data_IF_451301862193
#
_entry.id   IF_451301862193
#
_cell.length_a   1.000
_cell.length_b   1.000
_cell.length_c   1.000
_cell.angle_alpha   90.00
_cell.angle_beta   90.00
_cell.angle_gamma   90.00
#
_symmetry.space_group_name_H-M   'P 1'
#
loop_
_entity.id
_entity.type
_entity.pdbx_description
1 polymer ?
#
# COMPACT_ATOMS: atom_id res chain seq x y z
N UNK A 1 18.32 -6.96 7.23
CA UNK A 1 17.04 -7.24 6.10
C UNK A 1 15.70 -6.66 6.82
N UNK A 2 14.99 -5.72 6.51
CA UNK A 2 13.78 -5.24 7.44
C UNK A 2 12.78 -5.94 6.44
N UNK A 3 12.04 -7.12 6.64
CA UNK A 3 11.07 -7.34 5.86
C UNK A 3 9.86 -6.79 5.87
N UNK A 4 9.15 -6.72 4.58
CA UNK A 4 7.86 -5.67 4.41
C UNK A 4 6.87 -6.10 5.59
N UNK A 5 6.55 -4.84 5.75
CA UNK A 5 5.18 -4.79 7.42
C UNK A 5 4.35 -5.21 6.48
N UNK A 6 3.76 -6.53 5.93
CA UNK A 6 2.77 -7.39 5.65
C UNK A 6 1.43 -7.08 6.59
N UNK A 7 1.89 -7.31 7.66
CA UNK A 7 0.35 -7.00 8.28
C UNK A 7 -0.21 -5.82 8.93
N UNK A 8 0.79 -4.94 9.12
CA UNK A 8 0.20 -3.52 9.27
C UNK A 8 -0.31 -2.65 7.67
N UNK A 9 0.35 -2.75 6.40
CA UNK A 9 0.04 -2.46 5.31
C UNK A 9 -1.51 -3.56 4.99
N UNK A 10 -1.44 -4.46 4.99
CA UNK A 10 -2.99 -5.19 4.88
C UNK A 10 -3.81 -4.64 5.93
N UNK A 11 -3.96 -4.39 7.15
CA UNK A 11 -4.38 -3.89 7.97
C UNK A 11 -5.31 -2.27 7.76
N UNK A 12 -4.31 -1.46 7.38
CA UNK A 12 -3.96 -0.12 6.85
C UNK A 12 -5.33 -0.17 5.43
N UNK A 13 -4.45 -1.36 4.48
CA UNK A 13 -5.45 -1.16 3.50
C UNK A 13 -7.05 -1.87 3.63
N UNK A 14 -7.37 -2.63 4.65
CA UNK A 14 -8.19 -3.24 4.90
C UNK A 14 -9.87 -2.29 5.29
N UNK A 15 -9.18 -0.72 5.91
CA UNK A 15 -10.00 0.51 6.40
C UNK A 15 -9.97 1.30 4.96
N UNK A 16 -9.04 1.03 4.46
CA UNK A 16 -9.45 2.21 2.68
C UNK A 16 -11.00 1.82 2.23
N UNK A 17 -11.61 2.87 2.22
CA UNK A 17 -12.88 2.87 1.60
C UNK A 17 -12.50 2.90 0.01
N UNK A 18 -11.96 3.54 -0.33
CA UNK A 18 -11.39 3.55 -2.02
C UNK A 18 -10.49 1.76 -2.24
N UNK A 19 -10.09 1.07 -1.60
CA UNK A 19 -9.87 -0.41 -1.32
C UNK A 19 -10.70 -1.14 -1.59
N UNK A 20 -11.90 -0.81 -0.59
CA UNK A 20 -12.85 -1.47 -0.46
C UNK A 20 -14.12 -1.30 -1.88
N UNK A 21 -14.17 -0.13 -2.22
CA UNK A 21 -14.88 0.01 -3.40
C UNK A 21 -14.73 -0.19 -5.08
N UNK A 22 -13.07 -0.02 -4.72
CA UNK A 22 -12.82 -1.21 -6.14
C UNK A 22 -12.26 -2.23 -6.13
N UNK A 23 -12.70 -3.21 -4.90
CA UNK A 23 -11.74 -4.46 -4.43
C UNK A 23 -11.83 -5.27 -5.99
N UNK A 24 -12.18 -5.37 -6.91
CA UNK A 24 -11.84 -6.30 -7.93
C UNK A 24 -10.67 -5.92 -8.79
N UNK A 25 -10.59 -4.46 -8.34
CA UNK A 25 -9.58 -3.43 -9.30
C UNK A 25 -8.01 -4.06 -8.41
N UNK A 26 -8.55 -3.88 -7.29
CA UNK A 26 -7.25 -3.58 -6.63
C UNK A 26 -6.79 -5.19 -6.79
N UNK A 27 -7.52 -6.31 -6.32
CA UNK A 27 -7.22 -7.47 -6.74
C UNK A 27 -6.22 -7.82 -8.27
N UNK A 28 -6.73 -7.21 -9.22
CA UNK A 28 -5.94 -7.61 -10.64
C UNK A 28 -5.17 -6.49 -10.39
N UNK A 29 -4.92 -5.81 -10.53
CA UNK A 29 -3.61 -4.91 -10.26
C UNK A 29 -2.28 -5.49 -9.38
N UNK A 30 -2.73 -5.78 -8.18
CA UNK A 30 -1.54 -6.60 -7.42
C UNK A 30 -1.04 -8.07 -7.45
N UNK A 31 -2.33 -8.87 -7.71
CA UNK A 31 -1.70 -10.27 -8.19
C UNK A 31 -1.92 -10.55 -9.42
N UNK A 32 -2.20 -9.47 -10.08
CA UNK A 32 -2.12 -9.68 -11.61
C UNK A 32 -3.31 -10.64 -12.55
N UNK A 33 -4.11 -11.38 -11.59
CA UNK A 33 -4.87 -12.08 -11.96
C UNK A 33 -6.46 -12.28 -10.89
N UNK A 34 -7.66 -11.58 -10.87
CA UNK A 34 -8.94 -11.86 -10.08
C UNK A 34 -9.44 -12.80 -9.68
N UNK A 35 -8.75 -14.38 -8.80
CA UNK A 35 -9.21 -15.25 -8.88
C UNK A 35 -10.58 -15.02 -7.95
N UNK A 36 -11.40 -15.78 -8.24
CA UNK A 36 -13.01 -16.00 -7.27
C UNK A 36 -12.98 -15.90 -6.41
N UNK A 37 -11.95 -16.80 -5.65
CA UNK A 37 -11.80 -16.52 -4.19
C UNK A 37 -10.82 -15.40 -3.81
N UNK A 38 -10.67 -13.73 -4.35
CA UNK A 38 -10.24 -13.20 -3.98
C UNK A 38 -10.50 -11.96 -4.07
N UNK A 39 -12.16 -12.65 -5.05
CA UNK A 39 -13.04 -11.08 -5.10
C UNK A 39 -13.80 -11.64 -3.76
N UNK A 40 -14.28 -12.54 -3.44
CA UNK A 40 -14.81 -12.63 -2.44
C UNK A 40 -15.22 -11.27 -1.22
N UNK A 41 -15.94 -10.41 -0.77
CA UNK A 41 -16.09 -9.49 0.05
C UNK A 41 -15.89 -10.19 1.23
N UNK A 42 -16.22 -11.39 1.19
CA UNK A 42 -16.55 -12.07 2.73
C UNK A 42 -14.91 -12.32 3.30
N UNK A 43 -13.98 -12.58 2.16
CA UNK A 43 -12.75 -12.82 2.06
C UNK A 43 -11.89 -11.09 2.95
N UNK A 44 -12.67 -10.25 2.05
CA UNK A 44 -11.94 -9.38 2.28
C UNK A 44 -12.36 -8.58 3.98
N UNK A 45 -13.54 -8.84 4.68
CA UNK A 45 -13.83 -8.51 5.67
C UNK A 45 -13.35 -9.24 6.53
N UNK A 46 -12.98 -10.41 6.67
CA UNK A 46 -11.66 -10.90 7.47
C UNK A 46 -10.47 -10.77 7.60
N UNK A 47 -10.00 -10.16 6.68
CA UNK A 47 -8.56 -9.08 6.23
C UNK A 47 -7.66 -10.16 5.59
N UNK A 48 -7.87 -11.63 5.36
CA UNK A 48 -7.01 -12.67 5.25
C UNK A 48 -6.91 -12.22 3.46
N UNK A 49 -8.03 -12.12 2.71
CA UNK A 49 -7.90 -11.82 0.96
C UNK A 49 -6.70 -10.94 1.00
N UNK A 50 -6.78 -9.35 1.63
CA UNK A 50 -5.50 -8.74 1.45
C UNK A 50 -4.68 -8.87 1.47
N UNK A 51 -3.75 -9.79 2.47
CA UNK A 51 -2.76 -10.37 3.10
C UNK A 51 -1.86 -11.26 1.81
N UNK A 52 -3.37 -12.26 1.59
CA UNK A 52 -2.77 -13.49 0.52
C UNK A 52 -2.31 -12.19 -0.87
N UNK A 53 -3.00 -11.36 -1.26
CA UNK A 53 -3.17 -10.72 -2.50
C UNK A 53 -1.81 -9.79 -2.06
N UNK A 54 -1.09 -9.21 -1.19
CA UNK A 54 -0.13 -8.87 -1.05
C UNK A 54 1.05 -9.71 -0.90
N UNK A 55 0.57 -11.38 -0.22
CA UNK A 55 1.81 -11.89 -0.73
C UNK A 55 2.20 -12.20 -2.08
N UNK A 56 1.30 -12.39 -2.70
CA UNK A 56 1.24 -12.72 -4.31
C UNK A 56 2.15 -11.40 -5.35
N UNK A 57 1.47 -10.48 -4.74
CA UNK A 57 2.21 -9.33 -5.15
C UNK A 57 3.69 -9.01 -5.01
N UNK A 58 4.08 -9.73 -3.91
CA UNK A 58 5.72 -9.95 -2.94
C UNK A 58 6.27 -10.57 -3.99
N UNK A 59 5.67 -12.06 -4.01
CA UNK A 59 5.73 -13.29 -4.92
C UNK A 59 6.61 -12.92 -6.70
N UNK A 60 5.45 -11.82 -7.42
CA UNK A 60 5.56 -11.32 -8.34
C UNK A 60 6.63 -10.32 -8.42
N UNK A 61 6.73 -9.39 -7.60
CA UNK A 61 7.64 -8.19 -7.93
C UNK A 61 9.44 -8.84 -7.13
N UNK A 62 9.40 -9.94 -6.91
CA UNK A 62 10.23 -10.26 -6.54
C UNK A 62 10.87 -10.01 -5.00
N UNK A 63 12.32 -10.90 -4.68
CA UNK A 63 12.66 -11.02 -3.09
C UNK A 63 12.84 -9.38 -2.49
N UNK A 64 13.04 -8.40 -3.06
CA UNK A 64 13.16 -7.09 -2.92
C UNK A 64 11.80 -6.24 -3.32
N UNK A 65 10.80 -6.75 -2.76
CA UNK A 65 9.21 -5.99 -3.07
C UNK A 65 9.19 -5.14 -1.55
N UNK A 66 8.95 -3.65 -1.92
CA UNK A 66 9.37 -2.33 -1.14
C UNK A 66 7.91 -2.14 -1.03
N UNK A 67 7.64 -1.22 0.15
CA UNK A 67 6.73 -0.30 0.35
C UNK A 67 6.57 0.47 -1.30
N UNK A 68 7.63 1.33 -0.98
CA UNK A 68 7.84 1.87 -2.55
C UNK A 68 7.60 1.35 -4.13
N UNK A 69 7.63 0.09 -3.85
CA UNK A 69 6.90 -0.28 -5.23
C UNK A 69 5.60 -0.28 -4.82
N UNK A 70 5.38 -1.00 -4.23
CA UNK A 70 3.39 -0.98 -3.44
C UNK A 70 2.60 -0.03 -3.75
N UNK A 71 3.46 1.68 -3.32
CA UNK A 71 2.82 2.60 -3.34
C UNK A 71 2.79 3.39 -4.88
N UNK A 72 3.94 2.95 -5.77
CA UNK A 72 4.10 3.32 -7.16
C UNK A 72 2.54 2.26 -8.00
N UNK A 73 2.77 1.23 -7.72
CA UNK A 73 1.98 0.27 -8.08
C UNK A 73 -0.14 0.84 -7.96
N UNK A 74 -0.19 1.24 -6.70
CA UNK A 74 -1.29 1.92 -6.21
C UNK A 74 -1.69 3.32 -7.07
N UNK A 75 -0.11 4.16 -6.62
CA UNK A 75 -0.52 4.98 -7.80
C UNK A 75 -0.78 4.95 -9.64
N UNK A 76 -0.43 3.88 -9.95
CA UNK A 76 -0.65 3.68 -11.17
C UNK A 76 -1.51 3.14 -11.83
N UNK A 77 -2.27 2.80 -10.17
CA UNK A 77 -3.85 1.78 -10.89
C UNK A 77 -5.11 3.14 -9.84
N UNK A 78 -4.87 4.28 -9.76
CA UNK A 78 -5.78 5.12 -9.71
C UNK A 78 -6.15 5.18 -7.89
N UNK A 79 -5.35 4.33 -7.15
CA UNK A 79 -5.26 4.79 -5.67
C UNK A 79 -4.77 5.17 -4.98
N UNK A 80 -4.74 6.71 -5.89
CA UNK A 80 -3.81 8.05 -5.30
C UNK A 80 -3.66 7.91 -3.55
N UNK A 81 -5.10 7.91 -3.36
CA UNK A 81 -5.35 8.83 -2.09
C UNK A 81 -4.74 7.42 -1.06
N UNK A 82 -5.21 6.24 -1.50
CA UNK A 82 -4.15 5.01 -0.54
C UNK A 82 -2.82 4.93 -0.31
N UNK A 83 -2.04 5.04 -1.95
CA UNK A 83 -1.15 4.94 -2.13
C UNK A 83 -0.26 6.41 -1.13
N UNK A 84 -0.88 7.60 -1.13
CA UNK A 84 -0.52 8.41 -0.24
C UNK A 84 -0.42 8.90 1.13
N UNK A 85 -1.70 7.86 1.72
CA UNK A 85 -1.58 7.15 3.06
C UNK A 85 -0.67 6.44 3.39
N UNK A 86 -0.26 5.07 2.80
CA UNK A 86 0.55 4.03 2.95
C UNK A 86 1.99 4.91 3.07
N UNK A 87 1.94 5.86 2.03
CA UNK A 87 3.48 6.52 1.65
C UNK A 87 3.54 7.69 3.27
N UNK A 88 2.46 8.29 3.61
CA UNK A 88 2.50 9.18 4.85
C UNK A 88 3.05 7.92 6.15
N UNK A 89 2.25 6.90 6.06
CA UNK A 89 1.94 6.35 7.63
C UNK A 89 3.45 4.85 8.06
N UNK A 90 4.15 4.56 6.65
CA UNK A 90 5.11 4.10 6.56
C UNK A 90 6.46 4.19 5.86
N UNK A 91 6.56 5.52 5.32
CA UNK A 91 7.17 5.90 4.22
C UNK A 91 7.78 7.35 5.23
N UNK A 92 7.81 7.83 6.17
CA UNK A 92 7.57 9.11 6.40
C UNK A 92 9.03 9.62 5.66
N UNK A 93 8.66 10.37 5.63
CA UNK A 93 10.00 11.19 4.96
C UNK A 93 10.33 12.12 5.88
N UNK A 94 11.89 11.73 6.14
CA UNK A 94 12.14 12.25 7.18
C UNK A 94 12.13 14.09 7.51
N UNK A 95 10.80 13.98 8.21
CA UNK A 95 11.04 15.64 8.17
C UNK A 95 12.60 16.46 8.46
N UNK A 96 12.48 17.30 7.72
CA UNK A 96 13.74 17.97 7.49
C UNK A 96 13.50 19.19 8.65
N UNK A 97 13.96 18.30 10.32
CA UNK A 97 13.79 19.06 11.34
C UNK A 97 15.25 20.23 10.84
N UNK A 98 14.91 21.55 10.83
CA UNK A 98 15.59 22.48 10.31
C UNK A 98 15.98 23.22 9.27
N UNK A 99 15.31 24.29 9.10
CA UNK A 99 15.30 25.61 8.36
C UNK A 99 14.68 26.34 9.84
N UNK A 100 15.89 26.77 10.52
CA UNK A 100 15.81 27.82 11.43
C UNK A 100 15.77 28.87 9.99
N UNK A 101 15.13 30.10 10.23
CA UNK A 101 15.18 31.01 9.39
C UNK A 101 16.79 32.10 9.92
N UNK A 102 17.63 31.68 9.21
CA UNK A 102 18.94 32.49 9.54
C UNK A 102 18.03 33.86 9.14
N UNK A 103 18.43 34.63 10.26
CA UNK A 103 18.33 35.97 10.47
C UNK A 103 19.25 36.67 8.81
N UNK A 104 18.52 37.19 7.93
CA UNK A 104 19.47 38.26 7.54
C UNK A 104 18.35 40.00 7.78
N UNK A 105 19.78 40.42 8.78
CA UNK A 105 19.57 41.59 8.48
C UNK A 105 19.55 42.04 7.50
N UNK A 106 18.32 43.49 7.21
CA UNK A 106 18.71 44.79 6.39
C UNK A 106 17.72 45.52 6.77
#
# INVERSE_FOLDING_TARGET
MSKFPLTQVADALRKDCAVKEKWYQFCIVLSGTAKLEDVDMRNFNNGQAISKILERWIKKSGGNATLHDLVMELTIADFTTTAGQLQSEFLPIPKIVGSNPIGTFS
#
